data_IF_001226623319
#
_entry.id   IF_001226623319
#
_cell.length_a   1.000
_cell.length_b   1.000
_cell.length_c   1.000
_cell.angle_alpha   90.00
_cell.angle_beta   90.00
_cell.angle_gamma   90.00
#
_symmetry.space_group_name_H-M   'P 1'
#
loop_
_entity.id
_entity.type
_entity.pdbx_description
1 polymer ?
#
# COMPACT_ATOMS: atom_id res chain seq x y z
N UNK A 1 13.05 -31.19 -18.01
CA UNK A 1 12.50 -29.85 -17.60
C UNK A 1 11.38 -30.11 -16.23
N UNK A 2 11.60 -29.53 -15.06
CA UNK A 2 10.51 -30.20 -14.56
C UNK A 2 9.59 -29.36 -14.69
N UNK A 3 8.11 -29.81 -14.63
CA UNK A 3 6.99 -29.81 -15.30
C UNK A 3 6.28 -27.80 -14.67
N UNK A 4 6.16 -27.18 -15.59
CA UNK A 4 5.18 -26.11 -14.82
C UNK A 4 4.04 -26.99 -14.20
N UNK A 5 4.01 -26.70 -13.07
CA UNK A 5 2.88 -26.42 -11.93
C UNK A 5 2.34 -25.34 -11.87
N UNK A 6 0.89 -25.49 -12.22
CA UNK A 6 0.49 -23.87 -11.85
C UNK A 6 0.56 -23.31 -9.94
N UNK A 7 1.01 -21.87 -10.16
CA UNK A 7 0.81 -21.42 -8.80
C UNK A 7 -0.80 -21.61 -8.29
N UNK A 8 -0.64 -21.75 -7.05
CA UNK A 8 -1.85 -21.46 -6.31
C UNK A 8 -2.45 -20.52 -6.40
N UNK A 9 -3.97 -20.37 -6.45
CA UNK A 9 -4.27 -19.48 -6.92
C UNK A 9 -4.21 -17.87 -5.80
N UNK A 10 -3.99 -16.83 -6.43
CA UNK A 10 -3.21 -15.46 -5.36
C UNK A 10 -4.64 -15.06 -4.54
N UNK A 11 -4.45 -14.30 -3.99
CA UNK A 11 -4.82 -13.37 -3.09
C UNK A 11 -5.61 -12.21 -3.71
N UNK A 12 -6.73 -11.64 -4.20
CA UNK A 12 -6.82 -10.47 -4.69
C UNK A 12 -7.02 -9.42 -3.29
N UNK A 13 -6.86 -8.18 -4.22
CA UNK A 13 -7.53 -7.33 -3.35
C UNK A 13 -7.51 -6.01 -4.20
N UNK A 14 -8.18 -4.97 -3.25
CA UNK A 14 -8.72 -3.68 -4.05
C UNK A 14 -8.16 -2.40 -3.82
N UNK A 15 -7.93 -1.76 -4.45
CA UNK A 15 -7.01 -0.39 -4.19
C UNK A 15 -8.04 0.40 -3.97
N UNK A 16 -7.87 0.99 -1.99
CA UNK A 16 -9.07 1.86 -1.75
C UNK A 16 -8.55 3.14 -1.52
N UNK A 17 -6.94 3.32 -1.65
CA UNK A 17 -6.85 5.31 -1.63
C UNK A 17 -5.75 4.86 -2.46
N UNK A 18 -5.41 5.92 -3.01
CA UNK A 18 -4.19 6.61 -4.06
C UNK A 18 -3.23 7.56 -2.79
N UNK A 19 -2.40 7.32 -2.39
CA UNK A 19 -1.67 8.45 -1.93
C UNK A 19 -0.59 9.13 -2.73
N UNK A 20 -0.74 10.17 -3.42
CA UNK A 20 0.39 11.31 -3.96
C UNK A 20 0.65 12.23 -3.11
N UNK A 21 2.02 12.37 -3.43
CA UNK A 21 2.90 13.38 -2.47
C UNK A 21 2.35 14.83 -3.24
N UNK A 22 1.90 15.53 -2.03
CA UNK A 22 1.65 16.79 -2.16
C UNK A 22 2.45 18.13 -2.25
N UNK A 23 3.28 17.41 -0.97
CA UNK A 23 4.69 18.33 -1.09
C UNK A 23 6.38 17.80 -1.35
N UNK A 24 7.19 18.56 -1.52
CA UNK A 24 8.50 17.95 -1.88
C UNK A 24 9.25 17.48 -0.02
N UNK A 25 8.49 17.50 0.61
CA UNK A 25 8.78 17.34 1.97
C UNK A 25 8.02 15.61 2.53
N UNK A 26 7.55 14.72 1.48
CA UNK A 26 7.42 13.01 1.83
C UNK A 26 7.73 12.38 2.52
N UNK A 27 7.68 12.05 3.30
CA UNK A 27 8.71 10.91 3.72
C UNK A 27 7.70 9.75 4.80
N UNK A 28 7.90 8.21 4.14
CA UNK A 28 7.59 7.29 5.40
C UNK A 28 8.33 7.39 6.69
N UNK A 29 7.46 7.06 7.89
CA UNK A 29 8.06 7.04 8.78
C UNK A 29 8.69 6.41 9.34
N UNK A 30 8.71 5.03 8.62
CA UNK A 30 9.73 3.89 8.11
C UNK A 30 9.38 3.34 6.91
N UNK A 31 11.28 2.51 6.57
CA UNK A 31 10.76 1.74 5.63
C UNK A 31 9.81 0.97 5.61
N UNK A 32 9.12 0.94 4.42
CA UNK A 32 7.93 0.17 3.84
C UNK A 32 8.22 -0.73 2.59
N UNK A 33 7.95 -2.54 2.42
CA UNK A 33 8.07 -3.40 1.25
C UNK A 33 6.26 -3.04 0.63
N UNK A 34 6.38 -3.25 -0.43
CA UNK A 34 5.33 -3.87 -1.19
C UNK A 34 4.96 -5.31 -0.42
N UNK A 35 3.77 -5.24 -0.46
CA UNK A 35 3.10 -6.64 0.40
C UNK A 35 2.87 -6.66 1.80
N UNK A 36 3.47 -5.37 2.20
CA UNK A 36 3.50 -5.14 3.98
C UNK A 36 2.06 -4.62 4.69
N UNK A 37 1.71 -5.68 5.46
CA UNK A 37 -0.37 -5.72 5.67
C UNK A 37 -0.30 -4.54 7.35
N UNK A 38 -0.77 -3.57 7.01
CA UNK A 38 -0.75 -2.70 8.37
C UNK A 38 -1.97 -2.89 9.01
N UNK A 39 -2.27 -3.59 10.21
CA UNK A 39 -3.17 -4.42 10.82
C UNK A 39 -3.76 -3.45 11.20
N UNK A 40 -3.55 -2.04 11.74
CA UNK A 40 -4.95 -0.81 12.95
C UNK A 40 -5.19 0.09 11.65
N UNK A 41 -6.07 0.56 11.65
CA UNK A 41 -7.01 1.64 11.19
C UNK A 41 -6.30 2.52 11.67
N UNK A 42 -5.80 4.02 10.99
CA UNK A 42 -4.99 5.25 11.90
C UNK A 42 -3.77 4.99 12.30
N UNK A 43 -3.24 4.48 11.66
CA UNK A 43 -1.56 3.87 11.84
C UNK A 43 -0.91 5.01 10.95
N UNK A 44 -0.01 5.72 11.91
CA UNK A 44 0.81 6.52 10.50
C UNK A 44 1.76 6.03 10.25
N UNK A 45 1.76 6.38 8.37
CA UNK A 45 2.60 5.86 7.02
C UNK A 45 3.65 6.85 7.09
N UNK A 46 3.24 7.85 6.86
CA UNK A 46 4.07 9.52 6.27
C UNK A 46 3.86 10.56 6.65
N UNK A 47 4.92 11.29 6.54
CA UNK A 47 4.19 12.75 6.57
C UNK A 47 4.20 13.80 4.99
N UNK A 48 3.58 14.50 5.01
CA UNK A 48 3.90 15.15 3.38
C UNK A 48 3.76 16.75 4.01
N UNK A 49 4.92 17.11 4.70
CA UNK A 49 4.92 18.67 4.97
C UNK A 49 4.26 18.44 6.35
N UNK A 50 3.68 18.95 7.04
CA UNK A 50 2.53 18.77 8.42
C UNK A 50 1.31 17.88 8.37
N UNK A 51 1.48 17.49 6.88
CA UNK A 51 0.00 16.46 6.80
C UNK A 51 0.23 14.73 7.03
N UNK A 52 -0.44 14.71 8.20
CA UNK A 52 -0.44 13.37 8.40
C UNK A 52 -0.87 12.08 7.43
N UNK A 53 -0.14 11.34 6.85
CA UNK A 53 -1.06 9.91 5.81
C UNK A 53 -1.26 8.87 6.99
N UNK A 54 -2.58 8.37 6.88
CA UNK A 54 -2.82 6.94 7.89
C UNK A 54 -3.25 5.82 7.43
N UNK A 55 -3.30 5.01 7.19
CA UNK A 55 -4.61 3.67 7.22
C UNK A 55 -5.86 4.25 7.41
N UNK A 56 -6.49 4.25 6.23
CA UNK A 56 -7.82 4.28 6.13
C UNK A 56 -8.71 3.12 6.56
N UNK A 57 -8.20 1.94 6.83
CA UNK A 57 -8.74 0.81 7.64
C UNK A 57 -7.95 -0.23 7.93
N UNK A 58 -8.10 -1.12 8.65
CA UNK A 58 -7.74 -2.13 9.49
C UNK A 58 -7.10 -3.21 8.11
N UNK A 59 -6.29 -3.85 8.43
CA UNK A 59 -5.41 -4.94 7.51
C UNK A 59 -5.15 -4.21 6.02
N UNK A 60 -4.60 -2.79 6.06
CA UNK A 60 -4.13 -1.88 4.95
C UNK A 60 -2.85 -2.82 4.49
N UNK A 61 -3.25 -3.59 2.82
CA UNK A 61 -1.91 -3.47 1.96
C UNK A 61 -1.52 -2.28 1.97
N UNK A 62 -0.16 -2.72 1.54
CA UNK A 62 0.68 -1.11 0.91
C UNK A 62 1.21 -1.67 -0.82
N UNK A 63 0.78 -1.39 -0.98
CA UNK A 63 0.96 -1.55 -2.91
C UNK A 63 1.68 -0.41 -3.45
N UNK A 64 3.49 -1.55 -4.03
CA UNK A 64 4.45 -0.19 -4.51
C UNK A 64 4.66 0.88 -3.77
N UNK A 65 5.22 0.86 -2.31
CA UNK A 65 5.53 1.81 -2.05
C UNK A 65 6.48 2.69 -2.13
N UNK A 66 6.82 3.85 -3.18
CA UNK A 66 8.15 4.25 -3.46
C UNK A 66 8.63 5.28 -2.47
N UNK A 67 10.24 4.63 -1.87
CA UNK A 67 10.61 5.42 -0.81
C UNK A 67 10.89 6.96 -0.83
N UNK A 68 11.37 7.14 -2.22
CA UNK A 68 11.58 8.15 -2.78
C UNK A 68 10.86 9.11 -3.61
N UNK A 69 9.44 9.53 -3.03
CA UNK A 69 8.48 10.33 -4.21
C UNK A 69 8.87 11.39 -4.29
N UNK A 70 8.69 12.24 -5.68
CA UNK A 70 8.84 13.25 -6.10
C UNK A 70 7.25 13.56 -5.62
N UNK A 71 7.31 15.16 -5.58
CA UNK A 71 5.71 15.87 -5.56
C UNK A 71 5.12 15.73 -6.70
N UNK A 72 3.57 15.40 -6.82
CA UNK A 72 2.93 15.23 -7.76
C UNK A 72 2.92 13.86 -7.84
N UNK A 73 3.99 12.74 -7.84
CA UNK A 73 4.10 11.56 -7.61
C UNK A 73 3.49 10.58 -7.11
N UNK A 74 2.78 9.41 -7.29
CA UNK A 74 2.06 8.08 -6.57
C UNK A 74 3.31 7.90 -5.29
N UNK A 75 2.81 8.02 -4.10
CA UNK A 75 3.93 7.75 -3.20
C UNK A 75 3.85 5.52 -2.28
N UNK A 76 2.46 5.32 -2.60
CA UNK A 76 1.80 4.43 -2.33
C UNK A 76 0.27 4.27 -2.28
N UNK A 77 -0.03 2.80 -2.89
CA UNK A 77 -1.42 2.34 -2.89
C UNK A 77 -1.68 1.52 -2.10
N UNK A 78 -3.02 2.39 -0.90
CA UNK A 78 -3.40 1.32 0.03
C UNK A 78 -4.73 0.59 -0.59
N UNK A 79 -4.67 -0.97 -0.09
CA UNK A 79 -5.75 -1.75 -0.65
C UNK A 79 -6.18 -2.43 0.68
N UNK A 80 -6.85 -3.02 0.19
CA UNK A 80 -8.00 -4.15 0.73
C UNK A 80 -7.94 -5.61 0.35
N UNK A 81 -7.55 -6.67 0.89
CA UNK A 81 -8.44 -8.10 0.46
C UNK A 81 -9.45 -8.23 0.51
N UNK A 82 -9.77 -8.23 -0.51
CA UNK A 82 -11.32 -8.68 -1.09
C UNK A 82 -11.29 -10.47 -0.83
N UNK A 83 -12.59 -10.95 -0.46
CA UNK A 83 -12.42 -12.47 -0.80
C UNK A 83 -12.87 -12.69 -2.33
N UNK A 84 -12.31 -13.92 -2.61
CA UNK A 84 -12.55 -14.24 -4.28
C UNK A 84 -13.99 -14.51 -4.10
N UNK A 85 -14.97 -13.88 -4.97
CA UNK A 85 -16.51 -14.21 -4.90
C UNK A 85 -16.07 -15.82 -5.43
N UNK A 86 -17.08 -16.50 -4.99
CA UNK A 86 -17.22 -17.93 -5.74
C UNK A 86 -17.73 -18.08 -6.96
N UNK A 87 -17.23 -18.04 -7.99
CA UNK A 87 -17.78 -17.62 -9.30
C UNK A 87 -19.11 -18.49 -9.33
#
# INVERSE_FOLDING_TARGET
>A
PPGWRPAPPGRLAEVTRTVIAGTHGFAFVQPFRGGDVIPARNTLLALDGEAEIRTPHDDCLLVMPSPRTLRGHTAVRLARFVAAEPG
#
